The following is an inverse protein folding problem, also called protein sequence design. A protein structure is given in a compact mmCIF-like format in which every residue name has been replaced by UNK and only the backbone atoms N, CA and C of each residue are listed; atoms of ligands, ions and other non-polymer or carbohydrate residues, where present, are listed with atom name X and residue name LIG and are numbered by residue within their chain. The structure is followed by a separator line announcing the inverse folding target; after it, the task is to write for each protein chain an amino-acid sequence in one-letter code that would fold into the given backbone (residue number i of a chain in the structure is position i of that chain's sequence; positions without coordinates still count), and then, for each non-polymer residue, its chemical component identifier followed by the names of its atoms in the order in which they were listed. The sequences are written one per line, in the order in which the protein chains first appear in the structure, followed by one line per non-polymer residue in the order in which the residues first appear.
data_IF_960887827563
#
_entry.id   IF_960887827563
#
_cell.length_a   1.000
_cell.length_b   1.000
_cell.length_c   1.000
_cell.angle_alpha   90.00
_cell.angle_beta   90.00
_cell.angle_gamma   90.00
#
_symmetry.space_group_name_H-M   'P 1'
#
loop_
_entity.id
_entity.type
_entity.pdbx_description
1 polymer ?
#
# COMPACT_ATOMS: atom_id res chain seq x y z
N UNK A 1 -8.63 -9.87 20.38
CA UNK A 1 -8.27 -8.44 21.05
C UNK A 1 -8.44 -8.83 22.60
N UNK A 2 -8.51 -7.94 23.69
CA UNK A 2 -7.87 -8.43 25.31
C UNK A 2 -9.58 -8.95 25.34
N UNK A 3 -9.61 -9.59 26.59
CA UNK A 3 -10.50 -10.74 27.18
C UNK A 3 -10.98 -11.85 26.18
N UNK A 4 -10.36 -12.26 25.02
CA UNK A 4 -10.76 -12.73 24.00
C UNK A 4 -11.98 -12.58 23.48
N UNK A 5 -11.98 -11.13 23.17
CA UNK A 5 -12.87 -10.51 22.38
C UNK A 5 -12.82 -10.57 21.03
N UNK A 6 -13.98 -10.69 20.22
CA UNK A 6 -13.48 -10.26 18.57
C UNK A 6 -13.77 -9.50 17.91
N UNK A 7 -13.44 -8.63 17.09
CA UNK A 7 -13.76 -8.08 16.08
C UNK A 7 -13.88 -8.63 14.99
N UNK A 8 -14.61 -8.14 14.17
CA UNK A 8 -15.11 -8.33 12.65
C UNK A 8 -14.76 -6.81 11.44
N UNK A 9 -13.88 -7.57 10.83
CA UNK A 9 -14.08 -6.27 9.73
C UNK A 9 -14.75 -7.07 8.24
N UNK A 10 -15.57 -5.96 7.77
CA UNK A 10 -16.34 -6.43 6.28
C UNK A 10 -15.45 -5.31 5.55
N UNK A 11 -15.23 -5.77 4.49
CA UNK A 11 -14.68 -5.16 2.87
C UNK A 11 -15.15 -5.60 2.08
N UNK A 12 -14.80 -4.96 0.55
CA UNK A 12 -14.77 -5.48 -0.96
C UNK A 12 -13.57 -5.05 -1.54
N UNK A 13 -12.87 -6.28 -1.90
CA UNK A 13 -11.43 -6.60 -2.33
C UNK A 13 -12.32 -6.25 -4.08
N UNK A 14 -11.83 -5.03 -4.33
CA UNK A 14 -11.91 -4.90 -6.06
C UNK A 14 -11.60 -6.14 -7.34
N UNK A 15 -10.05 -6.34 -6.97
CA UNK A 15 -9.74 -7.45 -7.44
C UNK A 15 -8.18 -7.99 -6.73
N UNK A 16 -8.32 -9.80 -7.23
CA UNK A 16 -7.01 -10.40 -6.69
C UNK A 16 -6.61 -11.25 -8.25
N UNK A 17 -5.33 -11.21 -8.40
CA UNK A 17 -4.77 -12.07 -9.13
C UNK A 17 -3.88 -13.00 -8.51
N UNK A 18 -3.82 -14.15 -8.95
CA UNK A 18 -2.37 -15.44 -8.99
C UNK A 18 -2.04 -15.62 -10.26
N UNK A 19 -0.65 -16.14 -9.61
CA UNK A 19 -0.14 -16.60 -10.96
C UNK A 19 0.91 -17.74 -10.53
N UNK A 20 0.55 -18.70 -11.17
CA UNK A 20 1.62 -20.47 -10.45
C UNK A 20 2.52 -20.57 -11.38
N UNK A 21 3.81 -20.44 -10.87
CA UNK A 21 5.35 -21.01 -11.24
C UNK A 21 5.75 -21.95 -10.22
N UNK A 22 6.07 -23.06 -11.15
CA UNK A 22 7.09 -24.17 -10.14
C UNK A 22 6.17 -24.35 -8.65
N UNK A 23 5.07 -24.58 -8.83
CA UNK A 23 4.07 -25.17 -7.79
C UNK A 23 3.82 -23.67 -7.14
N UNK A 24 4.65 -23.08 -7.15
CA UNK A 24 4.43 -21.77 -6.25
C UNK A 24 3.34 -21.17 -6.66
N UNK A 25 2.48 -20.51 -5.70
CA UNK A 25 1.11 -19.75 -6.15
C UNK A 25 1.77 -18.26 -5.60
N UNK A 26 1.47 -16.94 -6.31
CA UNK A 26 1.58 -15.62 -5.91
C UNK A 26 0.67 -15.36 -6.03
N UNK A 27 0.38 -14.19 -4.88
CA UNK A 27 -0.89 -13.59 -5.31
C UNK A 27 -0.60 -11.99 -5.15
N UNK A 28 -1.07 -10.84 -5.99
CA UNK A 28 -1.19 -9.91 -5.68
C UNK A 28 -2.55 -9.02 -6.03
N UNK A 29 -3.06 -8.05 -5.12
CA UNK A 29 -4.17 -7.12 -4.81
C UNK A 29 -3.93 -5.86 -5.67
N UNK A 30 -4.75 -5.52 -6.51
CA UNK A 30 -5.21 -4.51 -7.37
C UNK A 30 -6.57 -3.75 -7.20
N UNK A 31 -6.31 -2.77 -6.51
CA UNK A 31 -7.49 -1.51 -5.78
C UNK A 31 -7.78 -0.44 -6.63
N UNK A 32 -9.09 0.31 -7.66
CA UNK A 32 -9.20 0.83 -8.39
C UNK A 32 -9.26 2.02 -7.95
N UNK A 33 -8.56 3.03 -8.03
CA UNK A 33 -9.47 4.23 -7.49
C UNK A 33 -9.37 5.81 -8.27
N UNK A 34 -10.30 6.18 -8.24
CA UNK A 34 -10.85 7.91 -9.07
C UNK A 34 -10.17 8.37 -9.05
N UNK A 35 -9.15 8.46 -8.11
CA UNK A 35 -8.05 9.66 -7.59
C UNK A 35 -6.67 9.18 -7.80
N UNK A 36 -5.43 9.95 -8.23
CA UNK A 36 -4.19 9.04 -7.75
C UNK A 36 -3.85 9.25 -6.48
N UNK A 37 -4.16 7.08 -6.61
CA UNK A 37 -3.06 6.85 -5.13
C UNK A 37 -1.72 6.23 -5.24
N UNK A 38 -0.68 6.14 -4.26
CA UNK A 38 0.05 5.56 -3.91
C UNK A 38 -0.08 5.14 -2.76
N UNK A 39 0.88 4.22 -2.14
CA UNK A 39 1.27 3.14 -0.87
C UNK A 39 2.14 4.39 -0.34
N UNK A 40 2.12 5.06 0.57
CA UNK A 40 2.67 5.63 1.55
C UNK A 40 2.90 4.81 3.04
N UNK A 41 4.14 4.18 3.16
CA UNK A 41 4.51 3.38 3.86
C UNK A 41 4.27 4.46 5.55
N UNK A 42 4.75 5.67 5.44
CA UNK A 42 4.57 6.07 6.68
C UNK A 42 3.28 7.04 6.85
N UNK A 43 2.31 6.66 6.16
CA UNK A 43 0.56 6.54 6.48
C UNK A 43 0.40 4.58 7.32
N UNK A 44 1.30 4.25 6.62
CA UNK A 44 0.89 2.53 6.84
C UNK A 44 1.40 2.29 8.53
N UNK A 45 2.46 3.26 8.45
CA UNK A 45 3.12 2.83 10.08
C UNK A 45 2.58 4.07 10.90
N UNK A 46 1.72 4.61 11.00
CA UNK A 46 0.64 5.53 11.86
C UNK A 46 -0.77 4.86 11.60
N UNK A 47 -1.18 4.14 11.29
CA UNK A 47 -2.42 2.63 11.16
C UNK A 47 -3.29 3.79 10.21
N UNK A 48 -3.38 4.88 8.76
CA UNK A 48 -3.43 5.33 8.18
C UNK A 48 -4.19 4.64 6.98
N UNK A 49 -3.25 4.09 6.07
CA UNK A 49 -3.60 3.86 4.68
C UNK A 49 -3.22 2.01 4.79
N UNK A 50 -4.17 1.46 5.41
CA UNK A 50 -4.38 -0.16 5.61
C UNK A 50 -4.67 -0.79 5.02
N UNK A 51 -5.78 -0.11 3.91
CA UNK A 51 -6.51 -1.20 2.88
C UNK A 51 -5.91 -2.26 2.41
N UNK A 52 -5.29 -1.76 1.24
CA UNK A 52 -4.83 -2.99 0.20
C UNK A 52 -3.95 -4.00 1.33
N UNK A 53 -2.82 -3.60 2.34
CA UNK A 53 -2.42 -4.64 2.89
C UNK A 53 -3.31 -5.32 3.61
N UNK A 54 -4.14 -4.90 4.17
CA UNK A 54 -5.13 -5.84 4.83
C UNK A 54 -5.71 -6.77 4.11
N UNK A 55 -6.43 -6.19 2.80
CA UNK A 55 -6.47 -7.72 1.41
C UNK A 55 -5.81 -8.17 1.26
N UNK A 56 -4.50 -7.91 1.27
CA UNK A 56 -3.42 -8.77 0.81
C UNK A 56 -3.42 -10.19 2.12
N UNK A 57 -3.30 -9.41 3.56
CA UNK A 57 -3.09 -10.57 4.64
C UNK A 57 -4.35 -11.47 4.75
N UNK A 58 -5.81 -11.10 4.20
CA UNK A 58 -6.78 -11.73 4.30
C UNK A 58 -7.16 -12.59 3.16
N UNK A 59 -6.77 -12.19 1.42
CA UNK A 59 -6.17 -13.09 0.53
C UNK A 59 -5.52 -13.98 0.91
N UNK A 60 -4.62 -13.76 1.36
CA UNK A 60 -3.15 -14.46 1.92
C UNK A 60 -3.53 -15.92 2.63
N UNK A 61 -4.55 -15.51 4.25
CA UNK A 61 -4.84 -16.34 4.71
C UNK A 61 -5.92 -17.27 4.39
N UNK A 62 -6.92 -16.90 2.93
CA UNK A 62 -7.63 -17.95 2.75
C UNK A 62 -7.34 -18.11 1.00
N UNK A 63 -5.85 -18.12 0.70
CA UNK A 63 -5.81 -18.45 -0.29
C UNK A 63 -5.68 -20.33 -0.92
N UNK A 64 -6.06 -20.84 0.58
CA UNK A 64 -6.02 -22.36 0.41
C UNK A 64 -7.82 -23.09 -0.53
N UNK A 65 -8.51 -22.06 -0.60
CA UNK A 65 -9.84 -21.87 -0.83
C UNK A 65 -9.64 -21.74 -2.74
N UNK A 66 -8.91 -21.36 -2.99
CA UNK A 66 -8.89 -21.11 -4.36
C UNK A 66 -7.59 -21.56 -5.04
N UNK A 67 -6.59 -21.76 -4.28
CA UNK A 67 -5.43 -22.04 -4.85
C UNK A 67 -4.60 -23.54 -4.38
N UNK A 68 -4.21 -24.20 -5.30
CA UNK A 68 -3.32 -25.52 -4.60
C UNK A 68 -2.04 -24.66 -4.66
N UNK A 69 -1.78 -25.19 -2.89
CA UNK A 69 -0.70 -25.19 -2.67
C UNK A 69 -0.67 -23.75 -1.62
N UNK A 70 1.35 -23.66 -1.79
CA UNK A 70 1.42 -22.45 -0.64
C UNK A 70 1.63 -21.41 -1.73
N UNK A 71 0.97 -20.40 -0.94
CA UNK A 71 0.82 -19.05 -1.73
C UNK A 71 1.28 -17.74 -1.31
N UNK A 72 2.64 -17.14 -1.77
CA UNK A 72 3.31 -16.12 -1.44
C UNK A 72 2.68 -14.52 -1.75
N UNK A 73 2.86 -13.74 -1.09
CA UNK A 73 2.10 -12.19 -1.48
C UNK A 73 3.27 -11.69 -2.29
N UNK A 74 2.62 -11.64 -3.50
CA UNK A 74 3.12 -10.76 -4.89
C UNK A 74 3.23 -9.17 -4.38
N UNK A 75 2.13 -8.68 -4.15
CA UNK A 75 2.30 -7.17 -3.86
C UNK A 75 0.61 -6.70 -3.75
N UNK A 76 0.59 -5.48 -3.50
CA UNK A 76 -0.33 -4.52 -4.01
C UNK A 76 -0.42 -3.30 -4.78
N UNK A 77 -1.17 -3.26 -5.73
CA UNK A 77 -0.84 -2.07 -6.53
C UNK A 77 -2.38 -1.58 -6.46
N UNK A 78 -1.89 -0.19 -6.65
CA UNK A 78 -3.41 1.01 -7.19
C UNK A 78 -3.29 0.91 -8.83
N UNK A 79 -4.55 1.37 -9.39
CA UNK A 79 -5.17 1.83 -10.67
C UNK A 79 -5.68 2.95 -10.22
N UNK A 80 -5.69 3.84 -11.35
CA UNK A 80 -5.64 5.04 -11.22
C UNK A 80 -6.68 5.03 -12.70
N UNK A 81 -8.07 5.29 -12.28
CA UNK A 81 -8.85 4.97 -12.97
C UNK A 81 -9.38 6.06 -13.52
N UNK A 82 -9.27 7.02 -14.24
CA UNK A 82 -9.40 8.00 -14.94
C UNK A 82 -8.94 8.94 -15.66
N UNK A 83 -9.53 9.34 -16.98
CA UNK A 83 -8.77 10.09 -18.43
C UNK A 83 -7.41 11.55 -17.93
N UNK A 84 -6.58 10.65 -18.04
CA UNK A 84 -5.95 12.13 -17.58
C UNK A 84 -5.39 13.26 -18.59
N UNK A 85 -6.13 14.44 -18.25
CA UNK A 85 -5.70 15.06 -19.19
C UNK A 85 -3.91 15.66 -19.64
N UNK A 86 -3.37 15.54 -20.31
CA UNK A 86 -1.93 16.21 -20.56
C UNK A 86 -1.39 17.59 -20.81
N UNK A 87 -1.06 18.28 -19.82
CA UNK A 87 -0.61 19.48 -20.36
C UNK A 87 0.48 19.34 -21.21
N UNK A 88 0.80 19.90 -22.31
CA UNK A 88 1.61 20.14 -23.35
C UNK A 88 2.11 21.10 -23.43
N UNK A 89 3.54 21.34 -23.13
CA UNK A 89 4.48 22.07 -23.35
C UNK A 89 4.73 22.52 -24.78
N UNK A 90 4.63 21.57 -25.68
CA UNK A 90 4.86 21.59 -27.30
C UNK A 90 3.81 20.98 -27.86
N UNK A 91 4.24 21.48 -29.52
CA UNK A 91 3.75 20.98 -30.18
C UNK A 91 4.35 19.41 -30.47
N UNK A 92 3.42 18.07 -30.01
CA UNK A 92 3.56 17.12 -30.14
C UNK A 92 3.37 16.34 -31.36
N UNK A 93 3.65 15.01 -31.47
CA UNK A 93 3.45 14.44 -32.90
C UNK A 93 2.35 13.56 -32.45
N UNK A 94 1.38 13.07 -33.21
CA UNK A 94 -0.26 12.38 -32.57
C UNK A 94 0.27 11.10 -31.98
N UNK A 95 1.98 10.55 -32.21
CA UNK A 95 1.93 9.16 -31.34
C UNK A 95 2.24 9.54 -29.63
N UNK A 96 2.99 10.13 -29.64
CA UNK A 96 3.57 11.04 -28.45
C UNK A 96 2.69 11.31 -27.41
N UNK A 97 1.28 12.21 -27.73
CA UNK A 97 0.43 12.09 -26.32
C UNK A 97 -0.31 10.94 -25.66
N UNK A 98 -0.35 9.80 -26.62
CA UNK A 98 -0.81 8.56 -26.28
C UNK A 98 0.30 7.34 -25.32
N UNK A 99 1.88 7.62 -25.67
CA UNK A 99 2.56 6.79 -25.07
C UNK A 99 2.46 7.64 -23.43
N UNK A 100 2.48 9.01 -23.69
CA UNK A 100 2.78 10.20 -22.08
C UNK A 100 1.19 9.51 -21.50
N UNK A 101 0.26 9.41 -22.51
CA UNK A 101 -1.08 9.27 -21.42
C UNK A 101 -0.94 7.35 -20.62
N UNK A 102 -0.28 6.84 -21.58
CA UNK A 102 -0.13 5.34 -20.92
C UNK A 102 0.85 5.34 -20.19
N UNK A 103 1.61 6.39 -19.77
CA UNK A 103 2.81 6.27 -18.76
C UNK A 103 1.78 6.60 -17.43
N UNK A 104 0.78 7.42 -17.53
CA UNK A 104 0.12 7.60 -16.26
C UNK A 104 -0.71 6.59 -16.08
N UNK A 105 -1.02 5.79 -16.71
CA UNK A 105 -1.41 4.56 -16.64
C UNK A 105 -0.80 3.50 -15.29
N UNK A 106 0.43 3.29 -15.47
CA UNK A 106 1.49 2.87 -14.98
C UNK A 106 0.78 2.58 -13.18
N UNK A 107 0.61 1.70 -12.75
CA UNK A 107 -0.12 1.17 -11.58
C UNK A 107 1.12 1.78 -10.64
N UNK A 108 0.78 1.70 -9.33
CA UNK A 108 1.71 2.33 -7.95
C UNK A 108 1.00 2.07 -6.83
N UNK A 109 2.34 1.72 -5.74
CA UNK A 109 2.46 0.18 -5.09
C UNK A 109 3.39 -0.14 -4.18
N UNK A 110 3.35 -1.31 -3.83
CA UNK A 110 4.66 -2.01 -3.57
C UNK A 110 4.65 -3.37 -3.47
N UNK A 111 5.63 -4.00 -4.43
CA UNK A 111 5.46 -5.04 -4.68
C UNK A 111 6.94 -6.20 -3.43
N UNK A 112 6.42 -7.57 -3.93
CA UNK A 112 7.63 -8.56 -3.12
C UNK A 112 8.87 -8.21 -4.12
N UNK A 113 10.05 -7.98 -3.61
CA UNK A 113 11.24 -8.87 -4.40
C UNK A 113 11.54 -9.80 -5.06
N UNK A 114 10.85 -10.37 -5.67
CA UNK A 114 10.42 -11.79 -6.51
C UNK A 114 10.44 -11.56 -7.94
N UNK A 115 12.02 -11.89 -8.73
CA UNK A 115 11.63 -11.59 -9.91
C UNK A 115 10.60 -12.45 -10.74
N UNK A 116 10.54 -13.55 -10.51
CA UNK A 116 9.49 -14.45 -11.26
C UNK A 116 8.22 -14.26 -11.02
N UNK A 117 7.56 -13.75 -9.78
CA UNK A 117 6.69 -13.04 -9.70
C UNK A 117 6.72 -11.70 -10.30
N UNK A 118 7.67 -11.20 -10.52
CA UNK A 118 7.27 -9.54 -11.78
C UNK A 118 7.16 -9.96 -12.91
N UNK A 119 7.99 -10.69 -13.22
CA UNK A 119 8.39 -11.07 -14.56
C UNK A 119 6.33 -11.62 -14.93
N UNK A 120 5.76 -12.14 -14.15
CA UNK A 120 4.78 -12.51 -14.72
C UNK A 120 3.68 -11.44 -14.76
N UNK A 121 3.82 -10.34 -13.91
CA UNK A 121 3.21 -9.37 -14.13
C UNK A 121 3.58 -8.78 -15.37
N UNK A 122 4.36 -8.52 -16.27
CA UNK A 122 5.27 -8.04 -17.23
C UNK A 122 6.26 -8.53 -17.89
N UNK A 123 5.95 -9.78 -19.11
CA UNK A 123 7.21 -9.80 -20.06
C UNK A 123 7.84 -9.83 -20.25
N UNK A 124 7.42 -7.89 -20.93
CA UNK A 124 8.62 -7.19 -21.67
C UNK A 124 9.56 -7.06 -21.20
N UNK A 125 9.78 -6.96 -19.47
CA UNK A 125 11.23 -7.41 -18.86
C UNK A 125 11.83 -8.57 -18.92
N UNK A 126 11.62 -9.44 -19.21
CA UNK A 126 12.53 -10.79 -19.47
C UNK A 126 13.15 -10.28 -20.66
N UNK A 127 12.87 -9.76 -22.10
CA UNK A 127 13.46 -9.31 -22.98
C UNK A 127 14.68 -8.12 -22.86
N UNK A 128 14.31 -7.19 -22.15
CA UNK A 128 14.95 -6.00 -22.58
C UNK A 128 15.01 -5.80 -20.91
N UNK A 129 14.88 -6.02 -20.08
CA UNK A 129 15.27 -4.97 -18.96
C UNK A 129 14.59 -3.92 -18.88
N UNK A 130 14.97 -3.20 -18.00
CA UNK A 130 14.82 -1.62 -17.89
C UNK A 130 13.39 -1.44 -17.30
N UNK A 131 12.77 -0.03 -17.30
CA UNK A 131 11.78 0.31 -16.16
C UNK A 131 10.55 -0.85 -17.07
N UNK A 132 9.78 -1.05 -16.25
CA UNK A 132 8.23 -1.49 -16.51
C UNK A 132 7.88 -0.46 -17.24
N UNK A 133 6.98 -0.57 -17.79
CA UNK A 133 5.68 0.05 -18.29
C UNK A 133 4.60 0.54 -17.48
N UNK A 134 4.36 -0.52 -16.88
CA UNK A 134 2.81 -0.73 -16.26
C UNK A 134 3.01 -1.20 -14.59
N UNK A 135 3.60 -2.03 -14.38
CA UNK A 135 4.39 -1.74 -12.78
C UNK A 135 4.92 -0.79 -12.32
N UNK A 136 5.77 -0.41 -11.18
CA UNK A 136 6.61 0.14 -10.27
C UNK A 136 8.15 -0.44 -10.27
N UNK A 137 8.55 -1.00 -11.19
CA UNK A 137 9.72 -2.11 -11.39
C UNK A 137 10.31 -1.58 -12.08
N UNK A 138 12.00 -1.55 -11.75
CA UNK A 138 13.12 -1.32 -12.88
C UNK A 138 14.18 -2.89 -12.33
N UNK A 139 13.98 -3.79 -13.73
CA UNK A 139 14.54 -5.21 -14.01
C UNK A 139 16.11 -4.48 -14.52
N UNK A 140 17.11 -5.24 -13.49
CA UNK A 140 18.37 -5.23 -14.32
C UNK A 140 18.81 -6.04 -15.48
N UNK A 141 19.90 -6.09 -16.38
CA UNK A 141 20.21 -6.92 -16.91
C UNK A 141 20.80 -8.08 -16.68
N UNK A 142 21.02 -8.27 -15.41
CA UNK A 142 21.21 -9.61 -14.71
C UNK A 142 19.62 -10.24 -14.59
N UNK A 143 18.58 -10.17 -14.95
CA UNK A 143 17.05 -10.57 -14.49
C UNK A 143 16.55 -10.25 -13.17
N UNK A 144 17.29 -9.89 -12.57
CA UNK A 144 17.33 -9.14 -10.57
C UNK A 144 16.78 -8.15 -10.56
N UNK A 145 15.25 -7.51 -10.23
CA UNK A 145 15.08 -6.22 -9.84
C UNK A 145 15.94 -5.43 -9.30
N UNK A 146 15.96 -4.14 -9.41
CA UNK A 146 17.09 -2.86 -8.16
C UNK A 146 15.64 -2.44 -7.54
N UNK A 147 16.26 -2.35 -6.35
CA UNK A 147 15.75 -1.83 -5.21
C UNK A 147 15.72 -0.41 -5.18
N UNK A 148 16.92 0.25 -5.75
CA UNK A 148 16.93 1.75 -5.56
C UNK A 148 15.81 2.57 -6.93
N UNK A 149 15.92 1.44 -7.87
CA UNK A 149 14.84 1.99 -8.87
C UNK A 149 13.40 1.64 -8.91
N UNK A 150 13.11 0.43 -7.93
CA UNK A 150 11.65 -0.18 -8.19
C UNK A 150 10.92 0.23 -6.45
N UNK A 151 9.90 -0.72 -6.51
CA UNK A 151 9.15 0.00 -5.28
C UNK A 151 8.96 -1.42 -5.09
N UNK A 152 9.90 -2.13 -4.19
CA UNK A 152 10.15 -3.29 -3.65
C UNK A 152 10.34 -3.89 -2.31
N UNK A 153 10.04 -4.66 -1.71
CA UNK A 153 10.43 -5.05 -0.64
C UNK A 153 10.81 -6.60 -0.55
N UNK A 154 11.56 -6.72 0.23
CA UNK A 154 11.87 -8.81 0.52
C UNK A 154 10.73 -8.88 0.40
N UNK A 155 10.43 -10.11 0.72
CA UNK A 155 9.41 -11.40 0.51
C UNK A 155 8.67 -11.47 2.06
N UNK A 156 10.10 -11.36 3.05
CA UNK A 156 9.79 -11.55 4.25
C UNK A 156 9.68 -10.71 4.82
N UNK A 157 9.33 -9.11 4.54
CA UNK A 157 9.13 -7.72 5.03
C UNK A 157 7.75 -7.46 4.63
N UNK A 158 7.62 -7.99 3.30
CA UNK A 158 5.95 -8.24 2.64
C UNK A 158 4.94 -9.13 3.86
N UNK A 159 5.42 -10.25 3.93
CA UNK A 159 4.91 -11.21 5.36
C UNK A 159 4.76 -10.04 6.51
N UNK A 160 5.93 -9.56 6.98
CA UNK A 160 5.96 -8.66 8.14
C UNK A 160 4.80 -7.32 8.06
N UNK A 161 4.90 -7.06 7.36
CA UNK A 161 3.61 -5.87 6.82
C UNK A 161 2.05 -5.92 7.28
N UNK A 162 2.16 -7.44 6.83
CA UNK A 162 0.66 -8.06 6.81
C UNK A 162 0.39 -8.35 8.01
N UNK A 163 1.60 -8.82 8.82
CA UNK A 163 1.50 -8.76 10.79
C UNK A 163 1.67 -7.64 11.27
N UNK A 164 2.21 -6.63 10.66
CA UNK A 164 2.35 -5.32 11.27
C UNK A 164 0.44 -4.67 11.37
N UNK A 165 0.00 -4.47 9.99
CA UNK A 165 -0.69 -4.30 9.70
C UNK A 165 -2.18 -4.97 10.59
N UNK A 166 -2.29 -5.84 10.55
CA UNK A 166 -3.23 -7.17 11.79
C UNK A 166 -2.81 -6.65 12.90
N UNK A 167 -1.69 -6.19 13.36
CA UNK A 167 -1.50 -5.33 14.65
C UNK A 167 -2.39 -3.95 14.81
N UNK A 168 -2.17 -3.27 14.11
CA UNK A 168 -2.20 -1.93 13.79
C UNK A 168 -4.37 -2.27 14.20
N UNK A 169 -5.12 -2.68 13.50
CA UNK A 169 -6.27 -3.46 13.73
C UNK A 169 -6.51 -4.10 15.22
N UNK A 170 -5.75 -4.54 15.62
CA UNK A 170 -5.93 -5.37 17.08
C UNK A 170 -5.88 -4.18 17.82
N UNK A 171 -5.02 -3.07 17.90
CA UNK A 171 -4.58 -2.06 18.58
C UNK A 171 -6.36 -0.51 18.64
N UNK A 172 -6.43 -1.03 17.61
CA UNK A 172 -7.49 -0.06 17.29
C UNK A 172 -9.06 -0.19 17.53
N UNK A 173 -8.97 -1.97 17.89
CA UNK A 173 -10.24 -2.41 18.44
C UNK A 173 -9.84 -2.61 19.76
N UNK A 174 -8.86 -2.61 20.77
CA UNK A 174 -8.72 -2.47 21.83
C UNK A 174 -9.01 -1.04 22.51
N UNK A 175 -9.00 0.01 21.63
CA UNK A 175 -8.97 1.27 22.34
C UNK A 175 -10.48 1.64 22.06
N UNK A 176 -11.26 0.76 21.34
CA UNK A 176 -12.62 0.72 20.98
C UNK A 176 -13.31 0.17 22.37
N UNK A 177 -12.60 -0.74 22.54
CA UNK A 177 -12.89 -1.39 23.67
C UNK A 177 -13.16 -0.93 24.90
N UNK A 178 -12.05 -0.68 25.13
CA UNK A 178 -11.54 0.27 26.33
C UNK A 178 -12.45 1.53 26.50
N UNK A 179 -12.93 2.07 25.32
CA UNK A 179 -13.81 3.69 25.24
C UNK A 179 -12.43 4.28 25.47
N UNK A 180 -11.47 4.51 24.58
CA UNK A 180 -10.53 5.76 24.39
C UNK A 180 -11.34 6.60 23.64
N UNK A 181 -11.75 7.53 23.86
CA UNK A 181 -12.34 9.00 23.44
C UNK A 181 -11.41 9.58 23.16
N UNK A 182 -9.78 9.93 23.62
CA UNK A 182 -9.08 10.62 23.75
C UNK A 182 -9.25 11.90 22.11
N UNK A 183 -9.14 12.94 22.32
CA UNK A 183 -9.27 14.12 20.90
C UNK A 183 -7.40 14.24 21.02
N UNK A 184 -7.05 13.15 19.81
CA UNK A 184 -5.83 13.68 19.17
C UNK A 184 -5.85 13.30 17.67
N UNK A 185 -6.46 14.40 17.26
CA UNK A 185 -6.10 14.50 15.54
C UNK A 185 -4.65 14.17 14.86
N UNK A 186 -4.50 13.62 13.76
CA UNK A 186 -3.02 13.73 13.56
C UNK A 186 -3.17 14.52 12.71
N UNK A 187 -1.52 15.29 12.29
CA UNK A 187 -0.58 15.96 11.90
C UNK A 187 0.93 15.99 11.37
N UNK A 188 0.56 15.98 9.58
CA UNK A 188 1.88 16.18 9.32
C UNK A 188 1.78 17.05 8.55
N UNK A 189 3.07 17.47 8.83
CA UNK A 189 3.59 19.13 8.78
C UNK A 189 2.32 20.01 8.63
N UNK A 190 1.84 20.65 7.78
CA UNK A 190 0.88 21.77 8.24
C UNK A 190 -0.46 21.14 7.35
N UNK A 191 -1.15 19.99 7.34
CA UNK A 191 -2.15 19.23 7.04
C UNK A 191 -2.70 18.22 8.19
N UNK A 192 -3.82 18.63 8.70
CA UNK A 192 -4.69 17.70 9.95
C UNK A 192 -5.85 17.72 9.41
N UNK A 193 -5.80 16.49 10.25
CA UNK A 193 -6.86 15.61 10.16
C UNK A 193 -8.32 16.09 10.08
N UNK A 194 -8.05 17.28 11.01
CA UNK A 194 -9.31 18.39 11.88
C UNK A 194 -9.79 18.74 10.58
N UNK A 195 -8.88 19.48 9.70
CA UNK A 195 -8.99 20.46 8.68
C UNK A 195 -9.95 20.01 7.62
N UNK A 196 -10.39 18.77 7.19
CA UNK A 196 -11.35 18.22 6.58
C UNK A 196 -12.37 17.45 7.64
N UNK A 197 -12.40 17.50 8.87
CA UNK A 197 -13.28 16.71 9.41
C UNK A 197 -14.43 17.16 9.82
N UNK A 198 -15.47 15.88 9.11
CA UNK A 198 -16.90 16.61 9.22
C UNK A 198 -17.65 16.99 10.41
N UNK A 199 -16.67 16.05 11.35
CA UNK A 199 -17.45 16.20 12.79
C UNK A 199 -16.70 17.68 13.48
N UNK A 200 -15.73 17.88 13.08
CA UNK A 200 -15.19 19.37 13.67
C UNK A 200 -15.70 20.26 14.53
N UNK A 201 -17.30 20.22 14.59
CA UNK A 201 -18.26 21.50 15.07
C UNK A 201 -18.75 20.37 16.34
N UNK A 202 -18.65 19.03 16.25
CA UNK A 202 -19.27 18.58 17.40
C UNK A 202 -17.74 18.20 18.34
N UNK A 203 -16.36 17.56 17.74
CA UNK A 203 -15.65 17.23 18.83
C UNK A 203 -15.28 18.59 19.15
N UNK A 204 -15.26 19.85 18.85
CA UNK A 204 -14.63 20.89 19.03
C UNK A 204 -12.98 20.98 19.60
N UNK A 205 -12.72 20.57 19.08
CA UNK A 205 -10.93 20.23 19.65
C UNK A 205 -9.96 22.13 19.11
N UNK A 206 -9.48 21.81 20.41
CA UNK A 206 -8.95 23.20 20.39
C UNK A 206 -7.84 23.21 21.07
N UNK A 207 -6.47 23.29 20.19
CA UNK A 207 -4.87 22.83 20.85
C UNK A 207 -4.76 24.08 21.47
N UNK A 208 -5.43 24.96 21.68
CA UNK A 208 -4.93 26.90 22.02
C UNK A 208 -4.91 26.74 23.59
N UNK A 209 -6.16 26.16 24.09
CA UNK A 209 -6.32 25.87 25.42
C UNK A 209 -4.96 24.64 26.55
N UNK A 210 -4.31 24.36 25.76
CA UNK A 210 -3.14 22.97 26.35
C UNK A 210 -3.58 21.83 27.15
N UNK A 211 -5.01 21.72 26.93
CA UNK A 211 -5.37 20.51 27.30
C UNK A 211 -5.52 19.57 26.31
N UNK A 212 -5.24 19.70 24.79
CA UNK A 212 -5.59 19.10 23.67
C UNK A 212 -4.51 19.47 22.38
N UNK A 213 -3.60 18.02 21.49
CA UNK A 213 -3.02 18.51 21.04
C UNK A 213 -3.31 17.65 20.12
N UNK A 214 -2.31 18.10 19.10
CA UNK A 214 -2.02 17.54 17.40
C UNK A 214 -1.32 15.96 17.74
N UNK A 215 -1.24 14.72 17.48
CA UNK A 215 -0.69 13.76 17.53
C UNK A 215 0.42 13.96 16.25
N UNK A 216 1.83 14.21 16.22
CA UNK A 216 2.62 14.98 14.85
C UNK A 216 3.13 13.76 14.68
N UNK A 217 2.87 13.60 13.34
CA UNK A 217 3.09 12.01 12.56
C UNK A 217 4.28 12.68 11.84
N UNK A 218 5.96 11.78 12.41
CA UNK A 218 7.06 12.35 11.94
C UNK A 218 7.13 11.23 10.43
N UNK A 219 7.82 12.11 9.41
CA UNK A 219 7.93 11.34 8.23
C UNK A 219 9.67 10.90 8.05
N UNK A 220 9.93 9.54 7.17
CA UNK A 220 11.47 8.93 7.45
C UNK A 220 10.95 8.52 5.76
N UNK A 221 12.01 8.02 5.69
CA UNK A 221 12.45 7.25 4.28
C UNK A 221 11.65 6.29 4.39
N UNK A 222 11.70 5.24 2.95
CA UNK A 222 10.58 4.16 3.21
C UNK A 222 11.33 2.53 3.98
N UNK A 223 12.50 2.92 3.45
CA UNK A 223 13.50 1.64 3.79
C UNK A 223 13.69 2.02 5.79
N UNK A 224 13.90 3.31 6.38
CA UNK A 224 13.57 3.44 7.68
C UNK A 224 12.17 2.88 8.00
N UNK A 225 11.30 3.46 7.71
CA UNK A 225 9.60 2.30 8.02
C UNK A 225 9.74 1.01 7.91
N UNK A 226 9.80 0.59 6.69
CA UNK A 226 10.35 -0.75 7.27
C UNK A 226 11.37 -1.46 8.00
N UNK A 227 12.57 -0.47 8.68
CA UNK A 227 13.45 -1.06 9.50
C UNK A 227 12.49 -1.07 11.14
N UNK A 228 11.26 0.47 10.81
CA UNK A 228 10.57 0.38 11.92
C UNK A 228 9.86 -0.66 12.09
N UNK A 229 9.22 -1.11 11.49
CA UNK A 229 8.26 -2.13 11.49
C UNK A 229 8.80 -3.38 11.76
N UNK A 230 9.89 -3.47 11.26
CA UNK A 230 10.72 -4.95 11.46
C UNK A 230 10.96 -5.21 13.08
N UNK A 231 11.61 -4.32 13.51
CA UNK A 231 11.66 -3.83 15.23
C UNK A 231 10.63 -4.34 15.71
N UNK A 232 9.66 -3.71 15.34
CA UNK A 232 8.20 -3.82 16.07
C UNK A 232 7.56 -5.17 15.74
N UNK A 233 7.81 -6.12 15.13
CA UNK A 233 6.98 -7.29 14.63
C UNK A 233 8.00 -8.55 15.22
N UNK A 234 9.54 -8.05 15.41
CA UNK A 234 10.38 -9.01 16.12
C UNK A 234 9.74 -9.24 17.83
#
# INVERSE_FOLDING_TARGET
LTGGKKMFMRGRIDRVDSATIDDRSYLRIVDYKSSARDLDLNEVYYGLSLQVLTYLDVAMENSSYWLSGEAEPAGVLYVHVHNPMLTLDKALTAREPEEDRLKQYKMKGLLSENAEAILSMDEQLEESGGHSKIIPVYMKKDGTPSESQSRIVPVNDMKKLQHFVRRKHQEAGNGILSGDTAMSPYKVKDKAAWDSCQFAAVCQFDPSDGKQSYRQLMQAKPNDIVDKIRKEIE
#
